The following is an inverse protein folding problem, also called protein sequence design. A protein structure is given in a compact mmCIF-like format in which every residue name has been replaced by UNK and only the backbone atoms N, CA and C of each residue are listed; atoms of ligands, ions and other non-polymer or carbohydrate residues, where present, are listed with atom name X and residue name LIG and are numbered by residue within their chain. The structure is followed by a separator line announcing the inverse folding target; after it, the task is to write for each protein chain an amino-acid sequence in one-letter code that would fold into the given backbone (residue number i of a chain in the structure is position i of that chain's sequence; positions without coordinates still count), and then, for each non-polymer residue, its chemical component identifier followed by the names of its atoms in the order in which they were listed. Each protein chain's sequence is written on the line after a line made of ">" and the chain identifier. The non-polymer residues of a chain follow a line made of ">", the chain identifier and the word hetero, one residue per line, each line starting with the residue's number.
data_IF_415461086424
#
_entry.id   IF_415461086424
#
_cell.length_a   1.000
_cell.length_b   1.000
_cell.length_c   1.000
_cell.angle_alpha   90.00
_cell.angle_beta   90.00
_cell.angle_gamma   90.00
#
_symmetry.space_group_name_H-M   'P 1'
#
loop_
_entity.id
_entity.type
_entity.pdbx_description
1 polymer ?
#
# COMPACT_ATOMS: atom_id res chain seq x y z
N UNK A 1 -24.56 28.88 20.25
CA UNK A 1 -23.26 29.65 19.69
C UNK A 1 -22.16 28.45 20.52
N UNK A 2 -21.42 27.27 20.21
CA UNK A 2 -20.75 26.61 20.56
C UNK A 2 -19.74 26.15 19.49
N UNK A 3 -17.78 25.44 20.57
CA UNK A 3 -16.81 25.23 19.46
C UNK A 3 -16.18 26.48 18.58
N UNK A 4 -15.12 26.41 18.71
CA UNK A 4 -13.93 25.46 19.19
C UNK A 4 -12.81 25.49 19.92
N UNK A 5 -12.39 25.10 21.11
CA UNK A 5 -11.25 24.90 21.69
C UNK A 5 -9.81 24.33 20.60
N UNK A 6 -9.28 25.16 20.28
CA UNK A 6 -7.97 24.47 19.47
C UNK A 6 -7.11 24.27 20.71
N UNK A 7 -7.18 22.23 20.74
CA UNK A 7 -6.00 21.89 21.18
C UNK A 7 -4.74 21.65 20.52
N UNK A 8 -4.03 22.85 20.70
CA UNK A 8 -2.41 22.46 19.84
C UNK A 8 -1.60 21.37 21.11
N UNK A 9 -1.64 19.92 20.34
CA UNK A 9 -1.12 19.13 20.99
C UNK A 9 0.20 19.13 19.98
N UNK A 10 1.31 19.89 20.60
CA UNK A 10 2.22 19.45 21.35
C UNK A 10 2.55 18.29 21.69
N UNK A 11 3.42 17.53 21.34
CA UNK A 11 4.14 16.32 21.82
C UNK A 11 4.30 15.48 21.23
N UNK A 12 5.87 15.13 20.84
CA UNK A 12 7.24 13.84 20.70
C UNK A 12 7.18 13.51 19.14
N UNK A 13 8.01 14.15 18.52
CA UNK A 13 8.63 13.26 17.86
C UNK A 13 9.60 11.69 18.17
N UNK A 14 8.57 10.83 18.48
CA UNK A 14 9.64 9.38 18.83
C UNK A 14 9.01 8.50 17.30
N UNK A 15 10.23 8.44 16.46
CA UNK A 15 9.26 7.83 15.47
C UNK A 15 8.97 6.45 15.70
N UNK A 16 7.88 6.03 15.38
CA UNK A 16 7.02 5.17 16.42
C UNK A 16 5.71 4.53 15.20
N UNK A 17 5.63 3.59 14.75
CA UNK A 17 4.81 2.68 13.84
C UNK A 17 4.34 3.45 12.81
N UNK A 18 3.81 4.66 12.57
CA UNK A 18 2.98 5.35 11.49
C UNK A 18 4.21 6.23 10.45
N UNK A 19 5.29 6.18 10.85
CA UNK A 19 6.28 7.25 10.11
C UNK A 19 6.31 6.02 8.26
N UNK A 20 6.70 4.91 8.81
CA UNK A 20 6.53 4.11 7.86
C UNK A 20 5.76 4.04 6.59
N UNK A 21 4.25 3.30 7.44
CA UNK A 21 3.04 3.93 6.80
C UNK A 21 3.06 5.10 5.86
N UNK A 22 3.36 5.73 6.79
CA UNK A 22 3.14 7.66 6.01
C UNK A 22 3.83 8.01 5.09
N UNK A 23 5.34 7.21 5.20
CA UNK A 23 6.49 7.51 3.95
C UNK A 23 6.18 6.97 2.53
N UNK A 24 5.20 5.79 2.79
CA UNK A 24 4.93 4.76 1.70
C UNK A 24 3.81 5.27 0.75
N UNK A 25 2.46 5.87 1.52
CA UNK A 25 1.20 6.51 0.52
C UNK A 25 2.35 7.81 0.66
N UNK A 26 2.97 8.37 1.22
CA UNK A 26 3.47 9.64 0.28
C UNK A 26 4.99 9.13 -1.18
N UNK A 27 5.62 7.90 -0.68
CA UNK A 27 5.77 7.53 -2.02
C UNK A 27 5.25 6.95 -3.11
N UNK A 28 4.11 6.80 -2.91
CA UNK A 28 2.86 6.00 -3.49
C UNK A 28 2.03 7.22 -4.36
N UNK A 29 1.94 7.99 -3.76
CA UNK A 29 1.40 9.72 -3.78
C UNK A 29 2.51 10.12 -5.02
N UNK A 30 3.68 10.40 -4.42
CA UNK A 30 4.64 10.88 -5.43
C UNK A 30 5.06 10.02 -6.82
N UNK A 31 4.18 8.78 -7.28
CA UNK A 31 4.75 8.09 -7.68
C UNK A 31 3.38 8.06 -8.99
N UNK A 32 1.95 8.96 -8.43
CA UNK A 32 0.99 9.40 -9.05
C UNK A 32 -0.09 8.20 -8.57
N UNK A 33 -0.19 7.65 -7.58
CA UNK A 33 -1.13 6.62 -7.09
C UNK A 33 -2.19 7.28 -6.42
N UNK A 34 -3.44 7.34 -6.80
CA UNK A 34 -4.40 7.98 -5.93
C UNK A 34 -5.13 6.55 -5.30
N UNK A 35 -5.71 7.68 -3.94
CA UNK A 35 -6.32 6.69 -3.32
C UNK A 35 -6.30 5.58 -2.81
N UNK A 36 -5.21 5.43 -2.19
CA UNK A 36 -4.15 4.38 -1.62
C UNK A 36 -4.11 4.16 -0.01
N UNK A 37 -4.77 2.95 0.17
CA UNK A 37 -4.98 2.56 1.44
C UNK A 37 -3.60 1.61 2.08
N UNK A 38 -2.74 1.93 2.62
CA UNK A 38 -1.91 1.24 2.63
C UNK A 38 -1.97 0.13 4.17
N UNK A 39 -1.76 -1.23 4.05
CA UNK A 39 -2.00 -1.51 5.63
C UNK A 39 -0.98 -2.87 5.84
N UNK A 40 -0.36 -2.33 7.06
CA UNK A 40 0.81 -3.74 7.38
C UNK A 40 0.21 -5.15 7.23
N UNK A 41 1.15 -6.00 6.59
CA UNK A 41 1.24 -7.72 7.00
C UNK A 41 1.84 -7.96 8.15
N UNK A 42 1.07 -8.46 9.16
CA UNK A 42 2.13 -9.31 10.81
C UNK A 42 1.43 -10.26 10.43
N UNK A 43 3.17 -11.15 10.30
CA UNK A 43 2.93 -12.68 10.54
C UNK A 43 3.78 -13.07 12.38
N UNK A 44 2.98 -14.04 13.05
CA UNK A 44 2.79 -13.78 14.41
C UNK A 44 3.76 -15.53 13.94
N UNK A 45 4.96 -15.42 14.94
CA UNK A 45 5.84 -16.39 14.64
C UNK A 45 6.36 -16.87 16.54
N UNK A 46 6.75 -18.05 16.57
CA UNK A 46 6.95 -18.66 17.64
C UNK A 46 8.75 -18.90 17.56
N UNK A 47 9.23 -17.66 18.81
CA UNK A 47 10.69 -17.95 18.85
C UNK A 47 10.97 -17.98 20.28
N UNK A 48 11.77 -19.65 21.11
CA UNK A 48 12.02 -19.66 22.30
C UNK A 48 10.89 -20.08 23.06
N UNK A 49 9.92 -20.29 22.69
CA UNK A 49 8.15 -20.25 23.73
C UNK A 49 8.10 -18.38 23.68
N UNK A 50 7.93 -17.47 23.17
CA UNK A 50 7.48 -16.24 23.01
C UNK A 50 7.23 -15.71 21.53
N UNK A 51 5.75 -15.68 21.48
CA UNK A 51 5.17 -14.80 20.25
C UNK A 51 5.65 -13.47 20.22
N UNK A 52 6.21 -13.79 18.62
CA UNK A 52 6.47 -12.55 17.99
C UNK A 52 5.89 -12.43 16.73
N UNK A 53 5.19 -10.63 16.76
CA UNK A 53 4.80 -10.31 15.73
C UNK A 53 5.84 -9.70 14.70
N UNK A 54 6.03 -9.81 13.52
CA UNK A 54 7.12 -8.97 12.65
C UNK A 54 6.01 -8.70 11.79
N UNK A 55 6.18 -7.23 10.73
CA UNK A 55 5.47 -6.96 9.60
C UNK A 55 6.59 -7.58 8.73
N UNK A 56 5.77 -8.47 7.76
CA UNK A 56 6.90 -9.27 6.81
C UNK A 56 6.41 -7.93 5.59
N UNK A 57 5.33 -7.43 4.89
CA UNK A 57 4.83 -6.71 3.88
C UNK A 57 3.66 -5.93 4.53
N UNK A 58 4.11 -5.24 3.34
CA UNK A 58 3.02 -3.80 3.23
C UNK A 58 2.06 -3.95 2.42
N UNK A 59 0.65 -4.10 2.42
CA UNK A 59 -0.07 -4.24 1.39
C UNK A 59 -0.86 -2.97 1.10
N UNK A 60 -0.91 -2.55 -0.39
CA UNK A 60 -1.67 -1.26 -0.72
C UNK A 60 -2.80 -1.95 -1.75
N UNK A 61 -4.01 -0.99 -1.09
CA UNK A 61 -5.10 -0.90 -1.94
C UNK A 61 -5.02 0.39 -2.56
N UNK A 62 -5.20 0.15 -4.14
CA UNK A 62 -4.98 1.11 -4.92
C UNK A 62 -7.03 1.03 -5.87
N UNK A 63 -7.47 2.40 -5.66
CA UNK A 63 -8.54 2.38 -6.50
C UNK A 63 -8.13 3.01 -7.88
N UNK A 64 -8.38 2.20 -9.29
CA UNK A 64 -8.22 2.53 -10.72
C UNK A 64 -9.24 3.04 -10.91
N UNK A 65 -9.79 4.09 -12.00
CA UNK A 65 -10.29 4.66 -12.28
C UNK A 65 -10.25 4.25 -14.04
N UNK A 66 -10.88 3.70 -14.98
CA UNK A 66 -10.41 3.95 -16.39
C UNK A 66 -10.94 4.86 -17.33
N UNK A 67 -10.35 5.38 -18.00
CA UNK A 67 -11.08 6.52 -18.61
C UNK A 67 -12.30 5.75 -19.91
N UNK A 68 -12.28 4.52 -20.28
CA UNK A 68 -13.13 3.42 -20.87
C UNK A 68 -14.20 3.12 -19.86
N UNK A 69 -14.18 2.67 -18.37
CA UNK A 69 -15.39 1.99 -17.47
C UNK A 69 -15.24 3.35 -16.58
N UNK A 70 -16.65 3.29 -15.67
CA UNK A 70 -16.70 4.55 -14.71
C UNK A 70 -16.51 3.44 -13.61
N UNK A 71 -16.80 1.87 -13.72
CA UNK A 71 -16.32 1.05 -12.51
C UNK A 71 -15.08 1.24 -12.26
N UNK A 72 -14.88 1.16 -11.15
CA UNK A 72 -13.28 1.11 -9.88
C UNK A 72 -12.56 -0.28 -9.73
N UNK A 73 -11.54 -0.27 -10.66
CA UNK A 73 -10.50 -1.85 -10.50
C UNK A 73 -10.06 -1.07 -9.26
N UNK A 74 -10.01 -2.42 -8.34
CA UNK A 74 -9.04 -2.56 -6.73
C UNK A 74 -7.79 -3.31 -7.68
N UNK A 75 -7.17 -2.88 -7.30
CA UNK A 75 -5.22 -2.97 -7.53
C UNK A 75 -4.89 -3.33 -5.90
N UNK A 76 -3.77 -4.21 -5.92
CA UNK A 76 -3.48 -4.75 -4.40
C UNK A 76 -2.15 -4.86 -5.24
N UNK A 77 -1.51 -3.96 -4.56
CA UNK A 77 0.65 -4.03 -4.64
C UNK A 77 0.92 -4.54 -3.58
N UNK A 78 1.94 -5.21 -3.52
CA UNK A 78 2.65 -5.32 -2.10
C UNK A 78 4.03 -4.88 -2.11
N UNK A 79 4.14 -4.45 -0.91
CA UNK A 79 5.95 -4.43 -0.59
C UNK A 79 6.20 -5.61 0.37
N UNK A 80 7.39 -6.11 0.11
CA UNK A 80 8.03 -6.84 0.52
C UNK A 80 8.99 -5.96 1.94
N UNK A 81 8.77 -6.13 3.50
CA UNK A 81 8.86 -5.18 4.51
C UNK A 81 10.19 -6.30 5.27
N UNK A 82 10.96 -5.41 5.60
CA UNK A 82 12.07 -6.39 6.73
C UNK A 82 11.95 -6.12 7.99
N UNK A 83 10.96 -4.95 8.72
CA UNK A 83 10.64 -5.01 9.89
C UNK A 83 9.51 -4.08 9.98
N UNK A 84 8.77 -3.83 10.92
CA UNK A 84 7.87 -2.89 11.38
C UNK A 84 8.00 -1.53 10.74
N UNK A 85 10.04 -1.51 10.89
CA UNK A 85 9.96 0.30 10.41
C UNK A 85 10.70 0.21 9.02
N UNK A 86 10.84 -0.78 8.23
CA UNK A 86 11.73 -0.54 7.23
C UNK A 86 10.95 -2.03 6.09
N UNK A 87 11.02 -1.09 5.14
CA UNK A 87 10.88 -2.00 3.52
C UNK A 87 12.40 -2.89 3.17
N UNK A 88 12.10 -3.99 2.47
CA UNK A 88 13.33 -4.81 2.13
C UNK A 88 12.63 -4.18 0.79
N UNK A 89 14.12 -3.66 -0.09
CA UNK A 89 14.46 -2.96 -1.16
C UNK A 89 13.65 -1.80 -1.34
N UNK A 90 13.14 -1.37 -2.75
CA UNK A 90 12.80 -0.29 -3.09
C UNK A 90 11.62 -0.48 -4.10
N UNK A 91 11.19 -1.86 -4.47
CA UNK A 91 9.99 -2.17 -5.06
C UNK A 91 9.12 -2.73 -5.02
N UNK A 92 7.53 -2.82 -5.60
CA UNK A 92 6.54 -3.38 -5.17
C UNK A 92 5.98 -4.14 -6.25
N UNK A 93 4.85 -4.79 -5.80
CA UNK A 93 4.77 -5.73 -7.58
C UNK A 93 2.78 -5.75 -7.33
N UNK A 94 2.71 -5.75 -8.30
CA UNK A 94 0.75 -6.42 -8.44
C UNK A 94 0.88 -7.83 -7.99
N UNK A 95 0.25 -8.22 -6.79
CA UNK A 95 -0.63 -9.36 -6.19
C UNK A 95 -2.11 -9.70 -6.70
N UNK A 96 -2.59 -8.70 -6.81
CA UNK A 96 -4.20 -8.50 -6.85
C UNK A 96 -4.88 -8.11 -7.79
N UNK A 97 -5.68 -8.02 -8.60
CA UNK A 97 -6.57 -7.17 -9.23
C UNK A 97 -8.19 -7.57 -9.18
N UNK A 98 -8.83 -6.50 -8.67
CA UNK A 98 -10.44 -7.05 -8.40
C UNK A 98 -10.81 -8.70 -7.48
N UNK A 99 -9.80 -8.89 -6.73
CA UNK A 99 -9.56 -10.17 -6.10
C UNK A 99 -9.00 -11.41 -6.77
N UNK A 100 -8.82 -10.95 -7.60
CA UNK A 100 -7.82 -12.11 -8.60
C UNK A 100 -6.48 -12.07 -8.23
N UNK A 101 -6.05 -13.12 -8.22
CA UNK A 101 -4.08 -13.27 -8.22
C UNK A 101 -3.66 -13.24 -9.70
N UNK A 102 -2.73 -11.81 -9.88
CA UNK A 102 -2.14 -11.75 -10.83
C UNK A 102 -0.20 -11.90 -10.48
N UNK A 103 0.48 -12.81 -11.75
CA UNK A 103 1.75 -13.38 -11.03
C UNK A 103 2.39 -12.42 -11.95
N UNK A 104 3.97 -11.63 -11.74
CA UNK A 104 4.63 -10.88 -12.57
C UNK A 104 4.30 -9.78 -13.65
N UNK A 105 2.73 -9.37 -13.03
CA UNK A 105 2.35 -8.00 -14.23
C UNK A 105 3.41 -7.19 -13.40
N UNK A 106 3.64 -6.18 -14.45
CA UNK A 106 4.50 -5.16 -14.49
C UNK A 106 5.73 -4.92 -14.10
N UNK A 107 6.27 -6.10 -13.64
CA UNK A 107 7.51 -6.05 -13.30
C UNK A 107 7.83 -5.82 -11.78
N UNK A 108 8.86 -5.09 -11.54
CA UNK A 108 9.28 -4.62 -9.58
C UNK A 108 8.40 -2.88 -10.28
N UNK A 109 7.75 -2.96 -9.85
CA UNK A 109 7.43 -1.18 -9.48
C UNK A 109 6.89 -0.47 -10.49
N UNK A 110 5.89 -1.21 -11.29
CA UNK A 110 4.87 -0.59 -12.01
C UNK A 110 4.48 0.84 -11.79
N UNK A 111 4.36 1.75 -12.62
CA UNK A 111 4.06 3.05 -12.44
C UNK A 111 2.38 2.85 -12.92
N UNK A 112 1.86 3.50 -12.63
CA UNK A 112 -0.03 4.29 -12.35
C UNK A 112 -0.36 3.76 -13.77
N UNK A 113 0.48 4.64 -15.02
CA UNK A 113 0.05 4.14 -16.47
C UNK A 113 0.47 2.87 -17.15
N UNK A 114 1.23 2.21 -16.36
CA UNK A 114 1.38 1.26 -16.65
C UNK A 114 0.77 -0.11 -16.10
N UNK A 115 0.16 -0.32 -14.54
CA UNK A 115 -0.84 -1.09 -14.49
C UNK A 115 -2.54 -0.13 -15.24
N UNK A 116 -2.67 0.78 -15.70
CA UNK A 116 -3.70 1.16 -16.20
C UNK A 116 -3.66 0.52 -17.69
N UNK A 117 -2.23 0.43 -18.25
CA UNK A 117 -1.89 -0.29 -19.56
C UNK A 117 -2.40 -1.44 -19.47
N UNK A 118 -1.48 -2.73 -18.32
CA UNK A 118 -2.13 -3.80 -17.57
C UNK A 118 -3.61 -4.50 -17.80
N UNK A 119 -4.55 -3.27 -17.39
CA UNK A 119 -5.41 -3.49 -16.95
C UNK A 119 -6.54 -3.68 -18.60
N UNK A 120 -6.16 -2.42 -19.03
CA UNK A 120 -6.44 -2.22 -20.46
C UNK A 120 -6.57 -3.88 -21.54
N UNK A 121 -4.64 -4.02 -21.56
CA UNK A 121 -4.84 -5.29 -22.07
C UNK A 121 -4.99 -6.60 -21.51
N UNK A 122 -5.25 -6.84 -20.09
CA UNK A 122 -5.97 -8.38 -20.07
C UNK A 122 -7.25 -7.82 -20.56
N UNK A 123 -7.99 -6.78 -20.35
CA UNK A 123 -9.44 -6.93 -20.39
C UNK A 123 -10.55 -6.88 -19.22
N UNK A 124 -9.61 -6.30 -18.00
CA UNK A 124 -10.18 -6.07 -16.98
C UNK A 124 -11.24 -5.02 -17.21
N UNK A 125 -12.27 -5.38 -17.43
CA UNK A 125 -13.65 -4.04 -17.53
C UNK A 125 -14.32 -3.48 -16.36
N UNK A 126 -13.25 -2.92 -15.47
CA UNK A 126 -13.09 -1.83 -14.39
C UNK A 126 -12.25 -0.25 -14.98
#
# INVERSE_FOLDING_TARGET
>A
MAVAVVALVGVTACGGEGDAQREYVDKLTRAGFTSVTVSPEVKTSLRKNRERRNTVAYTFRWRVNTDADPATCEVLLRHPAFNDRSLRGDHWNIEEVDDKDVDGWGGNSPDPATVERLLREHRYDC
#
